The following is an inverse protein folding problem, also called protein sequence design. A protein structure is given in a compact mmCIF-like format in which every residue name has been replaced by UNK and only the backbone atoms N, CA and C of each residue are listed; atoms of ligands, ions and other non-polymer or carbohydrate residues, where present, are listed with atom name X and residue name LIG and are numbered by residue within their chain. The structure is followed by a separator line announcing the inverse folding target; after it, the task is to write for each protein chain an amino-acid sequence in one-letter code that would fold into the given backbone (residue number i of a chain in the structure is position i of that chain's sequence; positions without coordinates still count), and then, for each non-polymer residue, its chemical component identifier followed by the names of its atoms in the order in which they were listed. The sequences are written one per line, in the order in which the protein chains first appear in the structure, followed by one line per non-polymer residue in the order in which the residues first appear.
data_IF_695574225481
#
_entry.id   IF_695574225481
#
_cell.length_a   1.000
_cell.length_b   1.000
_cell.length_c   1.000
_cell.angle_alpha   90.00
_cell.angle_beta   90.00
_cell.angle_gamma   90.00
#
_symmetry.space_group_name_H-M   'P 1'
#
loop_
_entity.id
_entity.type
_entity.pdbx_description
1 polymer ?
#
# COMPACT_ATOMS: atom_id res chain seq x y z
N UNK A 1 -17.98 -16.48 -2.14
CA UNK A 1 -17.94 -17.71 -2.71
C UNK A 1 -16.74 -18.54 -2.31
N UNK A 2 -15.28 -18.10 -2.42
CA UNK A 2 -14.14 -18.86 -1.85
C UNK A 2 -14.20 -19.26 -0.45
N UNK A 3 -14.69 -18.45 0.27
CA UNK A 3 -14.55 -19.07 2.41
C UNK A 3 -15.81 -19.92 2.46
N UNK A 4 -16.60 -19.85 1.50
CA UNK A 4 -18.01 -20.82 1.56
C UNK A 4 -17.30 -21.94 0.60
N UNK A 5 -16.82 -22.02 -0.03
CA UNK A 5 -16.57 -23.54 -0.80
C UNK A 5 -14.93 -23.81 -0.37
N UNK A 6 -14.64 -23.40 0.90
CA UNK A 6 -13.37 -23.58 1.61
C UNK A 6 -13.65 -23.86 2.61
N UNK A 7 -15.29 -24.00 3.79
CA UNK A 7 -15.49 -24.22 4.56
C UNK A 7 -15.05 -23.55 5.88
N UNK A 8 -14.02 -22.64 5.89
CA UNK A 8 -13.56 -21.50 6.93
C UNK A 8 -14.02 -20.63 7.66
N UNK A 9 -15.60 -21.29 7.53
CA UNK A 9 -16.43 -19.97 8.89
C UNK A 9 -16.06 -20.41 9.78
N UNK A 10 -15.36 -21.24 10.60
CA UNK A 10 -15.21 -21.43 11.92
C UNK A 10 -14.23 -20.91 12.21
N UNK A 11 -13.16 -20.50 11.22
CA UNK A 11 -11.95 -20.09 11.18
C UNK A 11 -12.17 -18.49 10.96
N UNK A 12 -13.35 -17.74 10.07
CA UNK A 12 -13.77 -16.29 10.65
C UNK A 12 -14.56 -16.01 11.43
N UNK A 13 -15.23 -17.15 12.36
CA UNK A 13 -15.62 -16.43 13.39
C UNK A 13 -14.66 -16.58 14.60
N UNK A 14 -13.45 -16.96 14.61
CA UNK A 14 -12.45 -17.22 15.21
C UNK A 14 -11.30 -16.13 15.65
N UNK A 15 -11.38 -15.60 13.67
CA UNK A 15 -10.94 -14.34 13.75
C UNK A 15 -11.77 -12.98 14.29
N UNK A 16 -12.87 -13.06 14.26
CA UNK A 16 -13.84 -11.73 14.97
C UNK A 16 -13.96 -12.20 16.61
N UNK A 17 -13.86 -12.77 16.83
CA UNK A 17 -13.52 -12.81 18.06
C UNK A 17 -12.00 -12.55 18.74
N UNK A 18 -10.87 -12.32 18.37
CA UNK A 18 -9.66 -12.09 18.95
C UNK A 18 -9.52 -10.43 18.75
N UNK A 19 -9.24 -9.84 19.61
CA UNK A 19 -9.53 -8.71 19.96
C UNK A 19 -8.47 -7.76 19.53
N UNK A 20 -7.03 -8.79 19.58
CA UNK A 20 -5.76 -8.09 19.36
C UNK A 20 -5.72 -8.28 17.54
N UNK A 21 -6.26 -9.15 16.60
CA UNK A 21 -6.27 -9.40 15.12
C UNK A 21 -7.55 -8.79 14.60
N UNK A 22 -8.34 -8.40 15.42
CA UNK A 22 -9.64 -7.34 14.85
C UNK A 22 -8.87 -6.31 15.10
N UNK A 23 -8.23 -5.66 16.16
CA UNK A 23 -7.57 -4.18 16.50
C UNK A 23 -6.20 -4.11 15.24
N UNK A 24 -5.60 -5.29 15.20
CA UNK A 24 -4.89 -5.55 13.95
C UNK A 24 -5.16 -4.85 12.47
N UNK A 25 -6.25 -5.48 12.17
CA UNK A 25 -7.10 -5.31 10.59
C UNK A 25 -7.78 -4.15 10.55
N UNK A 26 -8.09 -3.43 11.85
CA UNK A 26 -8.71 -2.35 12.06
C UNK A 26 -8.09 -1.08 11.70
N UNK A 27 -6.64 -1.07 12.35
CA UNK A 27 -5.28 -0.03 11.65
C UNK A 27 -5.16 -0.71 9.99
N UNK A 28 -4.78 -1.53 10.42
CA UNK A 28 -4.03 -1.57 9.02
C UNK A 28 -5.41 -1.77 7.66
N UNK A 29 -6.20 -1.69 7.75
CA UNK A 29 -7.59 -1.25 6.89
C UNK A 29 -8.14 0.42 6.89
N UNK A 30 -7.73 0.54 7.82
CA UNK A 30 -8.10 2.01 8.19
C UNK A 30 -6.53 3.11 7.57
N UNK A 31 -5.79 2.68 7.71
CA UNK A 31 -4.45 2.92 7.48
C UNK A 31 -3.60 2.86 5.70
N UNK A 32 -4.14 1.37 5.35
CA UNK A 32 -3.71 1.17 3.91
C UNK A 32 -5.16 1.90 3.04
N UNK A 33 -5.94 1.39 3.13
CA UNK A 33 -7.01 1.28 1.67
C UNK A 33 -7.77 2.61 2.31
N UNK A 34 -8.06 2.94 3.24
CA UNK A 34 -9.03 3.87 3.74
C UNK A 34 -8.29 5.43 3.43
N UNK A 35 -7.07 5.77 4.07
CA UNK A 35 -6.35 6.74 4.33
C UNK A 35 -5.70 6.98 2.91
N UNK A 36 -5.60 6.25 2.17
CA UNK A 36 -4.67 5.91 1.04
C UNK A 36 -5.72 6.28 -0.11
N UNK A 37 -6.36 5.29 -0.46
CA UNK A 37 -7.75 6.31 -0.96
C UNK A 37 -8.53 6.80 -0.95
N UNK A 38 -8.37 7.61 0.43
CA UNK A 38 -9.20 8.83 0.53
C UNK A 38 -8.30 10.03 0.26
N UNK A 39 -7.14 10.39 0.51
CA UNK A 39 -6.44 11.22 0.28
C UNK A 39 -5.90 10.89 -1.59
N UNK A 40 -6.19 9.54 -2.30
CA UNK A 40 -5.63 9.56 -3.57
C UNK A 40 -6.68 10.16 -3.95
N UNK A 41 -8.04 10.16 -3.81
CA UNK A 41 -9.17 11.03 -4.32
C UNK A 41 -9.22 12.41 -3.92
N UNK A 42 -8.66 13.18 -3.17
CA UNK A 42 -8.78 14.35 -2.79
C UNK A 42 -7.57 15.26 -3.33
N UNK A 43 -6.55 14.09 -3.91
CA UNK A 43 -5.57 14.63 -4.61
C UNK A 43 -5.65 14.78 -6.24
N UNK A 44 -6.26 13.86 -6.92
CA UNK A 44 -6.64 13.68 -8.07
C UNK A 44 -7.80 15.07 -8.27
N UNK A 45 -8.83 15.40 -6.97
CA UNK A 45 -9.69 16.45 -7.11
C UNK A 45 -9.19 17.86 -7.39
N UNK A 46 -7.96 17.95 -5.93
CA UNK A 46 -7.85 19.08 -6.24
C UNK A 46 -6.18 19.29 -7.06
N UNK A 47 -6.01 18.62 -7.95
CA UNK A 47 -4.48 18.77 -8.64
C UNK A 47 -4.27 18.07 -10.03
N UNK A 48 -4.12 18.43 -11.10
CA UNK A 48 -4.03 18.03 -12.01
C UNK A 48 -3.49 16.40 -11.79
N UNK A 49 -4.91 15.55 -13.33
CA UNK A 49 -4.50 14.26 -12.97
C UNK A 49 -3.34 13.60 -13.55
N UNK A 50 -2.05 14.43 -13.92
CA UNK A 50 -0.81 13.74 -13.97
C UNK A 50 0.04 14.19 -12.81
N UNK A 51 0.23 15.22 -11.83
CA UNK A 51 0.70 15.11 -10.61
C UNK A 51 -0.14 14.42 -9.69
N UNK A 52 -1.44 13.97 -9.80
CA UNK A 52 -1.52 13.16 -8.98
C UNK A 52 -0.95 11.89 -9.34
N UNK A 53 -1.22 11.37 -10.87
CA UNK A 53 -0.32 9.53 -11.18
C UNK A 53 0.95 10.18 -10.58
N UNK A 54 2.16 11.03 -11.22
CA UNK A 54 3.28 10.95 -10.52
C UNK A 54 3.62 10.50 -9.32
N UNK A 55 2.67 11.50 -8.10
CA UNK A 55 2.79 10.90 -7.12
C UNK A 55 2.46 9.41 -6.17
N UNK A 56 1.60 9.07 -7.00
CA UNK A 56 1.04 7.39 -7.54
C UNK A 56 1.59 6.18 -7.70
N UNK A 57 2.76 6.81 -8.49
CA UNK A 57 4.21 6.14 -9.09
C UNK A 57 5.35 6.19 -8.50
N UNK A 58 5.45 6.81 -7.64
CA UNK A 58 6.36 7.10 -6.86
C UNK A 58 6.34 6.24 -5.45
N UNK A 59 5.75 5.99 -5.01
CA UNK A 59 4.83 4.99 -4.31
C UNK A 59 5.92 3.40 -3.84
N UNK A 60 6.20 2.78 -4.70
CA UNK A 60 6.78 1.86 -4.61
C UNK A 60 8.72 2.29 -4.04
N UNK A 61 8.95 3.64 -4.30
CA UNK A 61 10.30 4.19 -3.89
C UNK A 61 9.58 4.39 -2.45
N UNK A 62 8.89 5.11 -2.36
CA UNK A 62 8.55 5.70 -0.93
C UNK A 62 8.70 4.42 -0.01
N UNK A 63 7.75 3.66 -0.23
CA UNK A 63 7.77 2.42 0.29
C UNK A 63 8.88 1.81 0.97
N UNK A 64 9.79 2.07 0.60
CA UNK A 64 11.70 0.90 0.50
C UNK A 64 11.78 1.58 2.05
N UNK A 65 11.96 2.58 2.19
CA UNK A 65 12.61 3.27 3.50
C UNK A 65 11.69 3.27 4.93
N UNK A 66 10.27 3.07 4.59
CA UNK A 66 9.56 2.22 5.77
C UNK A 66 9.49 0.95 5.94
N UNK A 67 9.90 0.34 5.04
CA UNK A 67 10.08 -1.36 4.85
C UNK A 67 11.54 -1.18 5.61
N UNK A 68 12.35 -0.44 5.24
CA UNK A 68 13.67 -0.47 5.90
C UNK A 68 13.88 -0.42 7.27
N UNK A 69 13.40 0.68 7.37
CA UNK A 69 13.37 1.24 8.93
C UNK A 69 12.35 0.22 10.06
N UNK A 70 10.93 0.31 9.65
CA UNK A 70 10.36 -0.83 10.20
C UNK A 70 10.34 -2.29 10.54
N UNK A 71 10.41 -2.99 9.38
CA UNK A 71 10.90 -4.20 9.46
C UNK A 71 12.38 -4.56 8.58
N UNK A 72 13.34 -3.75 9.08
CA UNK A 72 14.04 -3.77 9.33
C UNK A 72 15.13 -4.86 8.28
N UNK A 73 14.60 -5.17 7.18
CA UNK A 73 15.14 -5.60 5.61
C UNK A 73 15.86 -5.29 4.89
N UNK A 74 16.93 -6.41 4.60
CA UNK A 74 18.02 -5.76 4.01
C UNK A 74 18.03 -4.86 2.61
N UNK A 75 18.16 -4.03 2.03
CA UNK A 75 17.90 -3.34 1.09
C UNK A 75 18.84 -3.92 -0.22
N UNK A 76 18.40 -4.73 -1.03
CA UNK A 76 18.91 -5.27 -1.91
C UNK A 76 19.08 -4.45 -3.25
N UNK A 77 20.16 -4.86 -4.12
CA UNK A 77 20.63 -4.49 -5.38
C UNK A 77 19.45 -4.32 -6.56
N UNK A 78 18.24 -5.04 -6.11
CA UNK A 78 17.39 -5.27 -6.99
C UNK A 78 15.84 -3.87 -7.00
N UNK A 79 16.00 -3.50 -5.89
CA UNK A 79 15.24 -2.68 -5.22
C UNK A 79 15.30 -1.66 -5.08
N UNK A 80 17.00 -1.35 -5.17
CA UNK A 80 17.34 -0.21 -5.50
C UNK A 80 17.54 -0.23 -7.19
N UNK A 81 18.00 -0.69 -8.02
CA UNK A 81 17.42 -0.64 -9.67
C UNK A 81 15.98 -0.58 -9.55
N UNK A 82 15.36 -0.79 -9.11
CA UNK A 82 13.48 -0.99 -9.68
C UNK A 82 13.20 0.54 -8.82
N UNK A 83 13.40 1.44 -7.41
CA UNK A 83 13.18 1.96 -7.50
C UNK A 83 14.26 3.40 -8.82
N UNK A 84 15.07 3.24 -9.04
CA UNK A 84 15.75 4.32 -10.04
C UNK A 84 14.68 4.07 -11.59
N UNK A 85 14.37 3.34 -11.95
CA UNK A 85 13.29 2.75 -12.69
C UNK A 85 12.67 3.58 -12.74
N UNK A 86 11.66 3.77 -11.26
CA UNK A 86 10.48 4.12 -10.89
C UNK A 86 10.63 5.75 -11.32
N UNK A 87 11.64 6.23 -10.50
CA UNK A 87 11.78 7.78 -10.85
C UNK A 87 11.98 7.93 -12.25
N UNK A 88 13.00 6.83 -13.03
CA UNK A 88 13.13 7.86 -14.39
C UNK A 88 11.57 7.34 -15.01
N UNK A 89 10.68 6.81 -14.78
CA UNK A 89 9.47 6.64 -15.43
C UNK A 89 8.77 7.21 -14.89
N UNK A 90 8.21 8.01 -14.01
CA UNK A 90 7.87 9.71 -13.39
C UNK A 90 8.12 10.42 -13.92
N UNK A 91 10.07 10.56 -14.18
CA UNK A 91 10.14 11.84 -14.69
C UNK A 91 9.94 11.75 -16.40
N UNK A 92 9.87 11.15 -16.98
CA UNK A 92 9.68 11.04 -18.23
C UNK A 92 7.43 10.88 -18.75
N UNK A 93 7.22 10.83 -17.72
CA UNK A 93 5.73 10.67 -18.09
C UNK A 93 4.97 12.40 -18.13
N UNK A 94 6.08 13.26 -17.15
CA UNK A 94 6.25 14.72 -17.45
C UNK A 94 6.67 15.69 -18.67
N UNK A 95 7.44 15.26 -19.37
CA UNK A 95 7.90 15.58 -20.62
C UNK A 95 7.15 15.15 -21.75
#
# INVERSE_FOLDING_TARGET
FLITLLGKWKQVARTLQQRQIMAGIGIGSFFGPFLGVAFSLIAIQHTSAGIAATLMSIVPVLIIAPAHFIFKQKITLKEIIGAVISVVGVAMFFI
#
